data_IF_213997289365
#
_entry.id   IF_213997289365
#
_cell.length_a   1.000
_cell.length_b   1.000
_cell.length_c   1.000
_cell.angle_alpha   90.00
_cell.angle_beta   90.00
_cell.angle_gamma   90.00
#
_symmetry.space_group_name_H-M   'P 1'
#
loop_
_entity.id
_entity.type
_entity.pdbx_description
1 polymer ?
#
# COMPACT_ATOMS: atom_id res chain seq x y z
N UNK A 1 4.72 13.12 -1.65
CA UNK A 1 5.77 11.77 -2.16
C UNK A 1 6.88 12.05 -1.98
N UNK A 2 8.05 11.09 -1.31
CA UNK A 2 9.45 11.46 -1.57
C UNK A 2 9.90 11.68 -3.11
N UNK A 3 10.84 12.70 -3.15
CA UNK A 3 11.22 12.76 -4.55
C UNK A 3 12.53 12.03 -5.41
N UNK A 4 13.20 11.01 -4.42
CA UNK A 4 14.05 9.90 -4.04
C UNK A 4 14.06 8.39 -3.91
N UNK A 5 14.13 7.52 -4.49
CA UNK A 5 13.94 6.67 -3.89
C UNK A 5 15.04 5.52 -4.05
N UNK A 6 15.89 5.15 -2.73
CA UNK A 6 16.56 3.92 -2.47
C UNK A 6 16.32 2.65 -3.08
N UNK A 7 16.26 2.53 -4.32
CA UNK A 7 16.04 0.75 -5.39
C UNK A 7 17.09 -0.11 -4.30
N UNK A 8 18.48 0.17 -3.66
CA UNK A 8 19.43 -0.77 -3.15
C UNK A 8 18.69 -1.20 -1.93
N UNK A 9 18.39 -0.13 -0.87
CA UNK A 9 17.88 -0.20 0.57
C UNK A 9 16.35 -1.14 0.45
N UNK A 10 15.57 -0.52 -0.57
CA UNK A 10 14.18 -1.10 -1.20
C UNK A 10 14.68 -2.84 -1.50
N UNK A 11 15.14 -2.92 -2.32
CA UNK A 11 15.59 -4.22 -2.07
C UNK A 11 15.70 -5.32 -1.77
N UNK A 12 16.49 -4.60 -0.89
CA UNK A 12 17.11 -5.38 0.46
C UNK A 12 15.93 -5.80 1.66
N UNK A 13 15.13 -5.28 1.60
CA UNK A 13 14.28 -5.03 2.37
C UNK A 13 13.04 -6.30 2.01
N UNK A 14 12.54 -6.10 0.53
CA UNK A 14 11.78 -6.38 -0.64
C UNK A 14 12.19 -7.81 0.15
N UNK A 15 13.52 -8.76 -0.28
CA UNK A 15 13.97 -9.73 0.16
C UNK A 15 13.73 -10.63 1.52
N UNK A 16 13.59 -10.04 2.13
CA UNK A 16 12.80 -10.07 3.48
C UNK A 16 11.43 -10.66 3.82
N UNK A 17 10.83 -10.22 2.49
CA UNK A 17 8.73 -9.79 2.77
C UNK A 17 8.57 -11.68 2.75
N UNK A 18 7.88 -11.76 3.66
CA UNK A 18 6.91 -13.47 3.71
C UNK A 18 5.86 -13.16 3.31
N UNK A 19 5.43 -13.36 1.79
CA UNK A 19 3.73 -13.37 1.41
C UNK A 19 2.50 -13.81 2.12
N UNK A 20 2.93 -14.93 3.13
CA UNK A 20 2.32 -15.58 3.84
C UNK A 20 1.68 -15.06 5.09
N UNK A 21 2.81 -15.12 5.44
CA UNK A 21 1.97 -13.64 6.97
C UNK A 21 1.92 -11.93 6.64
N UNK A 22 2.45 -11.73 5.70
CA UNK A 22 2.26 -10.19 4.69
C UNK A 22 3.20 -9.53 6.15
N UNK A 23 4.29 -10.12 6.42
CA UNK A 23 5.68 -9.43 7.37
C UNK A 23 7.02 -9.53 6.66
N UNK A 24 7.86 -8.84 7.13
CA UNK A 24 9.26 -8.51 6.65
C UNK A 24 9.80 -9.86 8.09
N UNK A 25 10.84 -10.61 7.85
CA UNK A 25 11.60 -11.37 9.18
C UNK A 25 12.45 -11.70 8.58
N UNK A 26 13.03 -10.75 9.87
CA UNK A 26 14.62 -10.10 10.38
C UNK A 26 14.83 -10.89 11.31
N UNK A 27 16.33 -10.83 11.33
CA UNK A 27 16.88 -11.67 12.61
C UNK A 27 16.66 -11.47 13.87
N UNK A 28 15.76 -10.72 14.25
CA UNK A 28 15.25 -10.46 15.63
C UNK A 28 13.62 -10.32 15.45
N UNK A 29 13.13 -10.99 14.53
CA UNK A 29 11.59 -11.56 14.60
C UNK A 29 10.99 -10.64 13.11
N UNK A 30 10.08 -11.05 13.18
CA UNK A 30 8.56 -10.37 12.25
C UNK A 30 8.19 -9.05 12.91
N UNK A 31 8.16 -8.25 11.73
CA UNK A 31 7.90 -6.88 11.71
C UNK A 31 7.07 -6.49 10.34
N UNK A 32 5.79 -5.57 10.30
CA UNK A 32 5.45 -5.21 9.00
C UNK A 32 5.07 -3.62 9.03
N UNK A 33 4.69 -3.37 8.25
CA UNK A 33 3.75 -1.84 7.76
C UNK A 33 2.26 -1.60 8.40
N UNK A 34 2.13 -1.15 9.64
CA UNK A 34 0.90 -1.23 10.19
C UNK A 34 -0.02 0.27 9.71
N UNK A 35 -1.36 0.09 10.30
CA UNK A 35 -2.07 0.87 9.45
C UNK A 35 -1.93 1.98 10.28
N UNK A 36 -0.95 2.51 11.38
CA UNK A 36 -0.99 3.57 12.23
C UNK A 36 0.38 4.03 11.55
N UNK A 37 1.25 3.28 10.97
CA UNK A 37 2.38 3.57 10.00
C UNK A 37 2.01 4.37 8.68
N UNK A 38 0.57 3.62 8.05
CA UNK A 38 -0.14 4.67 7.18
C UNK A 38 -0.16 6.08 7.85
N UNK A 39 -1.06 5.98 8.84
CA UNK A 39 -1.69 6.95 9.15
C UNK A 39 -0.91 8.22 9.32
N UNK A 40 0.59 8.35 10.22
CA UNK A 40 1.49 8.73 10.55
C UNK A 40 2.31 9.22 9.56
N UNK A 41 3.04 8.72 8.80
CA UNK A 41 3.69 8.70 7.51
C UNK A 41 2.74 9.34 6.33
N UNK A 42 2.00 9.04 5.74
CA UNK A 42 1.28 9.36 4.67
C UNK A 42 0.35 10.49 5.09
N UNK A 43 -0.50 10.50 6.35
CA UNK A 43 -1.55 11.27 6.92
C UNK A 43 -2.32 11.53 5.81
N UNK A 44 -3.33 10.11 5.28
CA UNK A 44 -4.20 9.60 4.70
C UNK A 44 -5.36 8.80 5.64
N UNK A 45 -6.62 8.53 5.10
CA UNK A 45 -7.67 7.96 6.25
C UNK A 45 -7.49 6.54 6.36
N UNK A 46 -7.50 5.81 7.35
CA UNK A 46 -6.86 3.88 6.94
C UNK A 46 -8.17 3.94 8.10
N UNK A 47 -9.27 4.48 8.68
CA UNK A 47 -10.79 4.30 8.36
C UNK A 47 -11.94 4.57 7.73
N UNK A 48 -12.65 3.93 7.32
CA UNK A 48 -13.66 5.15 5.96
C UNK A 48 -13.99 3.77 5.65
N UNK A 49 -15.00 3.55 4.58
CA UNK A 49 -16.08 2.64 3.67
C UNK A 49 -14.58 1.32 3.00
N UNK A 50 -14.94 0.47 2.95
CA UNK A 50 -14.05 -0.47 2.56
C UNK A 50 -14.36 -0.26 0.76
N UNK A 51 -13.13 -0.13 0.22
CA UNK A 51 -12.61 -0.21 -1.25
C UNK A 51 -13.05 -1.76 -2.07
N UNK A 52 -14.24 -2.06 -1.57
CA UNK A 52 -14.17 -3.49 -2.58
C UNK A 52 -15.09 -3.75 -3.90
N UNK A 53 -15.44 -2.52 -4.72
CA UNK A 53 -16.16 -2.69 -5.69
C UNK A 53 -14.95 -3.04 -6.78
N UNK A 54 -15.01 -4.13 -7.53
CA UNK A 54 -14.38 -4.45 -8.58
C UNK A 54 -15.10 -4.91 -10.12
N UNK A 55 -15.99 -4.14 -10.97
CA UNK A 55 -16.58 -4.54 -11.90
C UNK A 55 -15.83 -4.99 -12.86
N UNK A 56 -16.49 -6.03 -13.87
CA UNK A 56 -15.69 -7.26 -14.64
C UNK A 56 -15.26 -5.83 -15.47
N UNK A 57 -13.97 -6.53 -16.10
CA UNK A 57 -12.99 -5.47 -17.18
C UNK A 57 -13.97 -4.36 -18.06
N UNK A 58 -14.43 -5.49 -18.57
CA UNK A 58 -15.46 -4.88 -19.92
C UNK A 58 -16.37 -3.49 -19.04
N UNK A 59 -16.91 -3.55 -17.98
CA UNK A 59 -17.51 -2.40 -17.52
C UNK A 59 -16.65 -1.27 -16.94
N UNK A 60 -15.27 -1.73 -16.77
CA UNK A 60 -14.23 -0.93 -16.79
C UNK A 60 -13.78 -0.19 -17.50
N UNK A 61 -14.02 -0.92 -18.53
CA UNK A 61 -13.30 -0.74 -19.84
C UNK A 61 -14.08 0.76 -20.70
N UNK A 62 -15.37 0.30 -20.26
CA UNK A 62 -17.04 1.17 -20.82
C UNK A 62 -16.52 2.70 -20.04
N UNK A 63 -16.17 2.16 -18.41
CA UNK A 63 -16.40 3.56 -17.73
C UNK A 63 -15.03 4.29 -18.01
N UNK A 64 -14.04 4.09 -18.68
CA UNK A 64 -13.01 4.77 -19.21
C UNK A 64 -13.23 5.47 -20.20
N UNK A 65 -13.92 4.93 -21.25
CA UNK A 65 -14.41 5.28 -22.05
C UNK A 65 -15.33 6.89 -22.31
N UNK A 66 -16.51 6.37 -21.37
CA UNK A 66 -17.45 7.74 -20.88
C UNK A 66 -16.35 8.33 -20.12
N UNK A 67 -15.41 8.14 -18.95
CA UNK A 67 -14.87 8.88 -18.79
C UNK A 67 -14.02 10.00 -19.34
N UNK A 68 -13.46 9.81 -20.63
CA UNK A 68 -12.60 10.34 -21.22
C UNK A 68 -13.93 10.92 -22.34
N UNK A 69 -14.80 10.92 -22.66
CA UNK A 69 -15.64 10.84 -24.08
C UNK A 69 -15.25 10.97 -25.22
N UNK A 70 -14.51 10.19 -25.52
CA UNK A 70 -14.17 9.42 -26.93
C UNK A 70 -15.16 9.23 -28.06
N UNK A 71 -14.90 9.63 -29.14
CA UNK A 71 -16.12 9.07 -30.12
C UNK A 71 -16.02 8.33 -30.37
N UNK A 72 -17.14 6.87 -30.43
CA UNK A 72 -17.05 5.68 -30.81
C UNK A 72 -16.99 5.55 -31.84
N UNK A 73 -17.27 6.16 -32.55
CA UNK A 73 -17.31 5.66 -34.60
C UNK A 73 -16.37 6.70 -34.68
N UNK A 74 -15.54 5.55 -35.67
CA UNK A 74 -14.58 5.84 -36.71
C UNK A 74 -13.13 4.88 -37.01
N UNK A 75 -12.64 5.06 -37.46
CA UNK A 75 -11.14 4.24 -37.85
C UNK A 75 -10.34 3.95 -36.44
N UNK A 76 -10.80 4.43 -35.46
CA UNK A 76 -10.21 5.67 -33.87
C UNK A 76 -10.55 3.75 -32.55
N UNK A 77 -10.95 2.33 -33.31
CA UNK A 77 -10.88 1.86 -32.55
C UNK A 77 -8.95 1.15 -31.97
N UNK A 78 -8.13 1.62 -33.06
CA UNK A 78 -7.19 1.50 -33.24
C UNK A 78 -6.41 2.05 -32.20
N UNK A 79 -6.69 3.54 -32.01
CA UNK A 79 -6.44 4.93 -31.15
C UNK A 79 -6.77 4.98 -29.75
N UNK A 80 -8.44 4.26 -29.70
CA UNK A 80 -8.70 3.68 -28.25
C UNK A 80 -7.26 3.35 -28.00
N UNK A 81 -7.38 1.56 -27.99
CA UNK A 81 -6.30 0.62 -27.74
C UNK A 81 -4.92 1.37 -27.62
N UNK A 82 -4.59 2.45 -28.31
CA UNK A 82 -2.76 2.49 -28.29
C UNK A 82 -3.02 3.63 -27.27
N UNK A 83 -3.44 4.79 -27.78
CA UNK A 83 -3.27 6.09 -27.25
C UNK A 83 -3.95 6.26 -25.63
N UNK A 84 -5.36 5.56 -25.43
CA UNK A 84 -6.38 5.80 -24.11
C UNK A 84 -5.85 4.37 -22.95
N UNK A 85 -6.79 3.29 -23.63
CA UNK A 85 -6.19 1.92 -23.34
C UNK A 85 -6.06 1.01 -23.78
N UNK A 86 -4.88 0.59 -23.25
CA UNK A 86 -3.79 -0.57 -23.44
C UNK A 86 -3.70 -1.56 -22.50
N UNK A 87 -3.98 -3.05 -22.84
CA UNK A 87 -3.58 -4.13 -21.91
C UNK A 87 -3.92 -3.89 -20.09
N UNK A 88 -5.39 -3.27 -20.30
CA UNK A 88 -6.26 -3.25 -19.23
C UNK A 88 -5.80 -2.02 -18.61
N UNK A 89 -4.82 -1.19 -18.73
CA UNK A 89 -4.63 0.10 -17.95
C UNK A 89 -5.11 1.24 -18.49
N UNK A 90 -5.70 2.46 -18.24
CA UNK A 90 -5.82 4.00 -18.70
C UNK A 90 -4.38 4.99 -19.02
N UNK A 91 -4.35 5.71 -19.98
CA UNK A 91 -3.14 6.36 -20.24
C UNK A 91 -3.05 7.51 -18.93
N UNK A 92 -1.98 7.61 -18.38
CA UNK A 92 -2.48 8.63 -16.80
C UNK A 92 -2.15 10.21 -17.79
N UNK A 93 -1.22 10.67 -18.18
CA UNK A 93 -0.95 11.65 -18.87
C UNK A 93 -2.10 12.29 -19.86
N UNK A 94 -2.35 11.18 -20.90
CA UNK A 94 -3.76 11.54 -21.68
C UNK A 94 -4.67 11.69 -20.90
N UNK A 95 -5.27 11.31 -20.00
CA UNK A 95 -6.22 11.68 -18.98
C UNK A 95 -6.11 13.03 -18.54
N UNK A 96 -5.06 13.29 -17.41
CA UNK A 96 -4.85 15.16 -17.21
C UNK A 96 -4.83 15.37 -18.20
N UNK A 97 -4.36 15.74 -19.28
CA UNK A 97 -4.42 16.47 -19.89
C UNK A 97 -6.33 16.59 -20.93
N UNK A 98 -7.31 15.72 -20.91
CA UNK A 98 -8.17 15.49 -21.24
C UNK A 98 -9.04 16.37 -19.90
N UNK A 99 -8.79 15.64 -18.90
CA UNK A 99 -9.50 16.62 -17.66
C UNK A 99 -9.39 18.23 -18.03
N UNK A 100 -8.27 18.71 -18.21
CA UNK A 100 -8.29 19.80 -18.55
C UNK A 100 -8.99 20.45 -19.84
N UNK A 101 -8.77 20.05 -20.50
CA UNK A 101 -9.57 20.29 -21.74
C UNK A 101 -10.98 20.44 -21.90
N UNK A 102 -11.81 19.42 -21.15
CA UNK A 102 -13.17 19.47 -21.34
C UNK A 102 -13.25 20.74 -20.18
N UNK A 103 -13.06 21.50 -19.70
CA UNK A 103 -13.45 22.50 -18.74
C UNK A 103 -14.95 22.07 -17.91
N UNK A 104 -14.91 20.78 -17.54
CA UNK A 104 -15.66 20.44 -16.33
C UNK A 104 -15.07 20.44 -15.14
N UNK A 105 -15.29 21.25 -13.93
CA UNK A 105 -14.27 21.04 -12.86
C UNK A 105 -14.56 19.72 -12.43
N UNK A 106 -15.76 19.20 -12.28
CA UNK A 106 -15.76 17.75 -11.30
C UNK A 106 -14.99 16.62 -12.25
N UNK A 107 -14.84 16.72 -13.49
CA UNK A 107 -14.02 15.48 -14.51
C UNK A 107 -12.61 16.12 -14.55
N UNK A 108 -12.05 17.51 -14.18
CA UNK A 108 -10.81 18.09 -13.97
C UNK A 108 -10.22 17.36 -12.61
N UNK A 109 -10.83 17.55 -11.47
CA UNK A 109 -11.07 16.93 -10.26
C UNK A 109 -10.72 15.60 -10.07
N UNK A 110 -11.96 15.02 -10.85
CA UNK A 110 -11.78 13.21 -11.24
C UNK A 110 -10.25 12.90 -11.51
N UNK A 111 -10.15 13.24 -12.92
CA UNK A 111 -8.70 12.68 -13.56
C UNK A 111 -7.77 13.01 -12.79
N UNK A 112 -7.39 14.57 -12.20
CA UNK A 112 -6.48 15.01 -11.34
C UNK A 112 -6.56 13.74 -10.13
N UNK A 113 -7.35 13.66 -9.42
CA UNK A 113 -7.36 12.71 -8.45
C UNK A 113 -7.30 10.72 -8.51
N UNK A 114 -7.37 10.66 -9.80
CA UNK A 114 -7.45 9.21 -10.79
C UNK A 114 -5.58 8.91 -10.86
N UNK A 115 -4.99 10.43 -11.31
CA UNK A 115 -3.77 10.31 -11.40
C UNK A 115 -2.76 10.31 -10.67
N UNK A 116 -2.98 11.28 -9.52
CA UNK A 116 -2.25 11.23 -8.52
C UNK A 116 -2.57 9.78 -7.55
N UNK A 117 -3.46 9.04 -7.12
CA UNK A 117 -3.29 7.98 -6.91
C UNK A 117 -2.99 7.05 -7.30
N UNK A 118 -3.15 6.50 -8.68
CA UNK A 118 -2.42 5.95 -9.66
C UNK A 118 -0.87 5.62 -9.47
N UNK A 119 -0.55 7.11 -9.84
CA UNK A 119 0.91 7.25 -9.88
C UNK A 119 1.66 7.22 -8.05
N UNK A 120 0.82 7.05 -6.96
CA UNK A 120 1.47 7.61 -5.91
C UNK A 120 0.77 6.14 -4.97
N UNK A 121 -0.68 6.18 -5.09
CA UNK A 121 -0.46 4.55 -3.79
C UNK A 121 -0.77 3.60 -4.74
N UNK A 122 -1.06 4.01 -6.07
CA UNK A 122 -1.25 1.83 -6.61
C UNK A 122 -1.11 2.07 -7.95
N UNK A 123 0.97 2.71 -7.65
CA UNK A 123 1.20 1.99 -8.58
C UNK A 123 1.51 0.77 -9.41
N UNK A 124 1.62 0.52 -10.68
CA UNK A 124 1.54 -0.98 -11.33
C UNK A 124 3.33 -0.79 -11.81
N UNK A 125 3.21 -1.88 -12.95
CA UNK A 125 4.19 -2.54 -13.80
C UNK A 125 4.11 -1.69 -14.53
N UNK A 126 3.21 -1.09 -15.46
CA UNK A 126 2.53 -0.20 -16.78
C UNK A 126 3.31 0.60 -17.08
N UNK A 127 3.85 1.44 -16.42
CA UNK A 127 4.67 2.42 -16.73
C UNK A 127 3.85 3.72 -16.31
N UNK A 128 2.88 4.24 -17.83
CA UNK A 128 2.52 5.30 -18.40
C UNK A 128 0.81 4.87 -17.80
N UNK A 129 0.55 3.85 -17.82
CA UNK A 129 -1.24 3.01 -17.42
C UNK A 129 -1.42 2.90 -16.23
N UNK A 130 -2.96 3.63 -15.72
CA UNK A 130 -3.23 3.48 -14.23
C UNK A 130 -3.89 2.90 -13.94
N UNK A 131 -4.12 1.79 -13.38
CA UNK A 131 -5.28 0.66 -13.13
C UNK A 131 -6.95 1.37 -12.97
N UNK A 132 -7.75 1.02 -14.14
CA UNK A 132 -9.33 1.66 -13.67
C UNK A 132 -9.89 1.48 -12.95
N UNK A 133 -9.75 0.47 -12.35
CA UNK A 133 -10.64 0.36 -10.31
C UNK A 133 -10.55 0.99 -9.84
N UNK A 134 -9.62 1.93 -9.80
CA UNK A 134 -9.52 3.54 -9.16
C UNK A 134 -10.67 4.79 -9.68
N UNK A 135 -11.30 4.42 -10.52
CA UNK A 135 -12.14 5.64 -10.88
C UNK A 135 -13.58 5.00 -10.29
N UNK A 136 -13.50 3.89 -10.23
CA UNK A 136 -15.09 3.66 -9.32
C UNK A 136 -15.19 4.13 -8.08
N UNK A 137 -14.29 4.67 -7.59
CA UNK A 137 -14.07 5.19 -5.97
C UNK A 137 -14.18 6.51 -6.12
N UNK A 138 -14.18 7.30 -7.76
CA UNK A 138 -13.62 8.89 -7.91
C UNK A 138 -15.05 9.14 -8.31
N UNK A 139 -15.99 8.44 -9.13
CA UNK A 139 -17.14 9.03 -9.57
C UNK A 139 -18.25 9.93 -8.94
N UNK A 140 -18.20 9.23 -7.53
CA UNK A 140 -19.28 10.52 -6.43
C UNK A 140 -17.98 11.02 -6.02
N UNK A 141 -18.03 12.34 -5.60
CA UNK A 141 -16.87 13.37 -5.15
C UNK A 141 -17.27 13.15 -3.33
N UNK A 142 -18.48 13.23 -3.35
CA UNK A 142 -19.04 13.49 -1.80
C UNK A 142 -18.16 12.34 -1.14
N UNK A 143 -17.99 11.34 -1.67
CA UNK A 143 -17.81 9.60 -0.94
C UNK A 143 -16.46 9.82 -0.65
N UNK A 144 -15.62 10.15 -1.92
CA UNK A 144 -13.74 10.13 -1.92
C UNK A 144 -13.75 10.52 -0.73
N UNK A 145 -13.90 11.23 0.17
CA UNK A 145 -13.01 11.74 1.54
C UNK A 145 -13.41 10.60 2.95
N UNK A 146 -14.82 9.36 2.64
CA UNK A 146 -15.07 8.58 3.40
C UNK A 146 -14.57 6.86 3.12
N UNK A 147 -13.39 7.28 2.03
CA UNK A 147 -13.35 5.72 2.05
C UNK A 147 -11.80 5.46 2.59
N UNK A 148 -11.31 3.91 3.43
CA UNK A 148 -10.03 3.66 3.90
C UNK A 148 -8.70 3.39 3.17
N UNK A 149 -8.46 4.80 2.23
CA UNK A 149 -7.71 5.12 1.41
C UNK A 149 -6.27 4.22 1.97
N UNK A 150 -5.78 4.42 2.82
CA UNK A 150 -4.46 4.25 3.71
C UNK A 150 -4.92 2.38 4.16
N UNK A 151 -5.50 2.14 4.09
CA UNK A 151 -6.22 0.35 4.41
C UNK A 151 -6.07 0.14 2.96
N UNK A 152 -6.77 0.72 1.93
CA UNK A 152 -6.74 -0.13 0.56
C UNK A 152 -5.19 0.54 -0.28
N UNK A 153 -4.19 1.36 0.27
CA UNK A 153 -2.94 1.53 -0.01
C UNK A 153 -2.27 0.60 0.56
N UNK A 154 -2.10 -0.01 1.43
CA UNK A 154 -1.26 -0.99 2.34
C UNK A 154 -1.84 -2.34 2.20
N UNK A 155 -2.97 -2.52 1.07
CA UNK A 155 -3.16 -3.72 1.04
C UNK A 155 -2.40 -4.18 -0.73
N UNK A 156 -2.86 -3.07 -1.68
CA UNK A 156 -2.22 -3.15 -2.25
C UNK A 156 -0.61 -2.96 -2.32
N UNK A 157 0.19 -2.63 -1.27
CA UNK A 157 1.49 -2.42 -0.78
C UNK A 157 2.06 -4.06 -1.20
N UNK A 158 1.57 -4.60 0.39
CA UNK A 158 1.23 -6.26 0.08
C UNK A 158 1.43 -7.14 -0.64
N UNK A 159 0.39 -7.08 -1.51
CA UNK A 159 0.57 -7.36 -2.77
C UNK A 159 2.09 -7.61 -3.87
N UNK A 160 1.96 -5.64 -3.57
CA UNK A 160 3.07 -5.72 -4.78
C UNK A 160 4.74 -6.25 -3.91
N UNK A 161 4.52 -6.33 -2.48
CA UNK A 161 5.47 -6.74 -1.98
C UNK A 161 5.82 -8.68 -2.19
N UNK A 162 4.48 -8.99 -2.22
CA UNK A 162 4.43 -10.52 -2.41
C UNK A 162 4.84 -10.69 -3.72
N UNK A 163 4.52 -10.33 -4.97
CA UNK A 163 4.79 -10.17 -6.13
C UNK A 163 6.27 -9.97 -6.84
N UNK A 164 6.93 -8.61 -6.10
CA UNK A 164 8.28 -8.61 -5.77
C UNK A 164 9.48 -9.64 -5.23
N UNK A 165 9.05 -10.81 -4.65
CA UNK A 165 9.91 -11.73 -4.01
C UNK A 165 9.39 -12.97 -5.00
N UNK A 166 9.08 -13.32 -5.97
CA UNK A 166 8.58 -14.33 -6.93
C UNK A 166 10.21 -13.94 -7.84
N UNK A 167 10.29 -15.16 -8.25
CA UNK A 167 11.78 -15.29 -9.18
C UNK A 167 11.78 -14.58 -10.88
N UNK A 168 10.47 -14.42 -11.08
CA UNK A 168 9.85 -13.52 -12.05
C UNK A 168 9.79 -12.40 -12.57
N UNK A 169 10.27 -11.55 -10.93
CA UNK A 169 9.79 -10.43 -10.79
C UNK A 169 11.24 -9.74 -10.81
N UNK A 170 11.56 -8.58 -11.93
CA UNK A 170 12.09 -7.52 -11.91
C UNK A 170 12.15 -6.39 -10.77
N UNK A 171 10.97 -6.25 -10.54
CA UNK A 171 10.71 -5.01 -10.06
C UNK A 171 9.75 -4.91 -8.89
N UNK A 172 9.44 -3.82 -8.04
CA UNK A 172 8.49 -3.53 -7.15
C UNK A 172 8.00 -2.36 -7.82
N UNK A 173 6.04 -2.20 -7.20
CA UNK A 173 5.68 -0.83 -7.22
C UNK A 173 4.62 -1.10 -6.12
N UNK A 174 3.67 -0.15 -6.39
CA UNK A 174 2.50 0.34 -4.97
C UNK A 174 3.32 1.50 -4.35
N UNK A 175 3.05 1.80 -3.24
CA UNK A 175 3.57 2.83 -2.33
C UNK A 175 4.87 2.68 -1.72
N UNK A 176 5.67 2.79 -2.80
CA UNK A 176 7.37 3.09 -2.36
C UNK A 176 7.72 3.70 -1.19
N UNK A 177 6.75 5.49 -1.32
CA UNK A 177 7.15 6.44 -0.53
C UNK A 177 6.86 5.66 1.01
N UNK A 178 5.82 5.08 1.05
CA UNK A 178 5.34 4.58 2.38
C UNK A 178 6.60 3.52 2.94
N UNK A 179 6.74 2.18 2.23
CA UNK A 179 7.88 1.49 2.23
C UNK A 179 9.48 2.06 3.14
N UNK A 180 9.87 3.14 2.09
CA UNK A 180 10.78 3.58 2.20
C UNK A 180 10.81 4.80 3.23
N UNK A 181 9.80 5.61 4.13
CA UNK A 181 9.28 6.40 4.98
C UNK A 181 9.08 5.29 6.07
N UNK A 182 8.92 4.29 5.89
CA UNK A 182 8.77 3.13 6.99
C UNK A 182 10.03 2.42 7.18
N UNK A 183 11.00 1.97 6.93
CA UNK A 183 12.37 1.72 6.74
C UNK A 183 12.79 3.36 8.01
N UNK A 184 12.79 4.26 7.37
CA UNK A 184 13.73 5.43 7.98
C UNK A 184 12.87 5.74 9.09
N UNK A 185 11.16 5.26 9.79
CA UNK A 185 11.18 5.55 10.96
C UNK A 185 11.56 4.13 12.03
N UNK A 186 11.42 2.89 11.59
CA UNK A 186 12.34 2.02 12.68
C UNK A 186 13.39 1.43 12.71
N UNK A 187 13.96 1.91 11.79
CA UNK A 187 15.64 1.52 11.68
C UNK A 187 16.56 3.11 11.54
N UNK A 188 16.83 3.04 12.25
CA UNK A 188 17.39 4.36 12.52
C UNK A 188 19.25 4.56 11.38
N UNK A 189 19.58 3.06 11.31
CA UNK A 189 20.56 2.90 10.22
C UNK A 189 20.67 3.30 9.34
N UNK A 190 19.51 3.49 8.50
CA UNK A 190 18.75 3.46 7.10
C UNK A 190 18.82 5.20 7.13
N UNK A 191 18.28 5.53 8.01
CA UNK A 191 18.27 7.08 8.44
C UNK A 191 18.65 8.21 7.49
N UNK A 192 18.35 8.97 6.70
CA UNK A 192 18.60 10.04 6.25
C UNK A 192 18.47 11.56 6.98
N UNK A 193 19.36 12.45 6.61
CA UNK A 193 19.03 13.85 7.41
C UNK A 193 17.45 14.16 7.57
N UNK A 194 17.07 14.29 8.25
CA UNK A 194 15.56 15.21 9.14
C UNK A 194 15.29 16.53 9.27
N UNK A 195 14.40 17.28 8.65
CA UNK A 195 13.60 18.16 8.43
C UNK A 195 12.25 18.32 10.02
N UNK A 196 12.42 19.27 10.16
CA UNK A 196 11.54 19.41 11.24
C UNK A 196 10.22 20.09 10.85
N UNK A 197 9.61 19.36 10.56
CA UNK A 197 8.22 19.61 10.37
C UNK A 197 6.98 19.85 10.97
N UNK A 198 6.08 20.52 10.53
CA UNK A 198 4.59 20.61 11.74
C UNK A 198 4.34 19.38 12.29
N UNK A 199 3.40 19.52 13.43
CA UNK A 199 3.29 18.03 13.69
C UNK A 199 2.15 17.46 13.34
N UNK A 200 1.34 17.83 12.37
CA UNK A 200 0.81 17.23 11.22
C UNK A 200 0.48 16.86 10.31
N UNK A 201 1.77 17.35 9.97
CA UNK A 201 2.68 16.93 8.53
C UNK A 201 2.72 15.30 8.47
N UNK A 202 2.91 15.34 7.65
CA UNK A 202 2.95 13.67 6.74
C UNK A 202 4.90 13.09 7.11
N UNK A 203 5.06 12.41 7.80
CA UNK A 203 6.05 11.90 8.16
C UNK A 203 7.39 11.78 6.97
N UNK A 204 6.60 10.68 5.94
CA UNK A 204 7.37 11.19 4.80
C UNK A 204 7.85 12.32 3.88
N UNK A 205 7.24 13.33 4.82
CA UNK A 205 8.04 14.67 3.60
C UNK A 205 9.19 15.24 5.02
N UNK A 206 9.79 14.42 6.10
CA UNK A 206 10.56 14.70 6.85
C UNK A 206 11.83 14.61 6.32
N UNK A 207 12.05 13.85 5.33
CA UNK A 207 13.09 12.86 5.10
C UNK A 207 14.13 13.91 4.06
N UNK A 208 15.13 13.92 4.09
CA UNK A 208 16.44 14.63 3.16
C UNK A 208 16.69 13.29 1.72
N UNK A 209 15.89 13.07 1.39
CA UNK A 209 16.43 11.93 0.33
C UNK A 209 17.49 12.49 -0.58
N UNK A 210 18.60 12.11 -0.92
CA UNK A 210 19.49 12.54 -1.95
C UNK A 210 19.17 11.84 -3.14
N UNK A 211 19.80 11.85 -4.30
CA UNK A 211 19.90 10.68 -5.63
C UNK A 211 20.53 9.75 -5.13
N UNK A 212 20.31 8.85 -5.89
CA UNK A 212 21.31 7.60 -5.69
C UNK A 212 21.96 7.35 -7.07
N UNK A 213 22.77 6.82 -6.40
CA UNK A 213 23.86 6.68 -8.41
C UNK A 213 23.25 5.39 -8.23
N UNK A 214 23.17 4.58 -10.32
CA UNK A 214 22.68 3.65 -10.55
C UNK A 214 23.93 2.88 -10.68
N UNK A 215 23.55 1.45 -11.60
CA UNK A 215 24.79 0.63 -11.84
C UNK A 215 25.49 -0.18 -10.94
N UNK A 216 26.52 -0.14 -11.11
CA UNK A 216 27.48 -1.19 -10.03
C UNK A 216 27.46 -0.08 -8.43
N UNK A 217 27.48 0.74 -8.37
CA UNK A 217 26.82 1.61 -7.16
C UNK A 217 26.09 0.85 -6.42
N UNK A 218 24.88 0.91 -7.02
CA UNK A 218 23.80 0.11 -6.24
C UNK A 218 24.07 -1.22 -5.96
N UNK A 219 24.73 -1.84 -6.66
CA UNK A 219 24.86 -3.44 -6.59
C UNK A 219 26.08 -3.36 -5.20
N UNK A 220 26.59 -2.31 -5.19
CA UNK A 220 27.15 -2.47 -3.60
C UNK A 220 26.78 -1.90 -2.72
N UNK A 221 25.83 -0.90 -2.92
CA UNK A 221 24.89 -0.53 -2.13
C UNK A 221 23.67 -1.69 -1.30
N UNK A 222 23.01 -2.37 -2.23
CA UNK A 222 22.87 -3.36 -2.02
C UNK A 222 23.09 -5.02 -1.12
N UNK A 223 24.58 -4.96 -1.47
CA UNK A 223 25.42 -5.85 -0.41
C UNK A 223 25.67 -5.50 0.68
N UNK A 224 26.05 -4.00 0.45
CA UNK A 224 26.33 -3.55 2.19
C UNK A 224 24.78 -3.35 3.04
N UNK A 225 23.37 -3.27 2.15
CA UNK A 225 22.79 -3.29 3.08
C UNK A 225 21.76 -4.88 3.51
N UNK A 226 22.25 -5.77 2.65
CA UNK A 226 22.05 -7.17 3.20
C UNK A 226 22.97 -7.28 4.07
N UNK A 227 23.85 -7.36 4.57
CA UNK A 227 25.07 -7.57 5.35
C UNK A 227 24.46 -6.77 6.90
N UNK A 228 24.27 -5.33 6.63
CA UNK A 228 23.72 -4.24 7.77
C UNK A 228 22.27 -5.36 8.58
N UNK A 229 21.50 -5.80 7.68
CA UNK A 229 20.05 -6.17 7.98
C UNK A 229 20.75 -7.88 8.48
N UNK A 230 21.67 -8.36 8.28
CA UNK A 230 21.86 -9.58 8.58
C UNK A 230 22.50 -9.75 10.12
N UNK A 231 23.49 -8.39 10.63
CA UNK A 231 23.93 -8.12 11.37
C UNK A 231 23.00 -7.28 12.46
N UNK A 232 22.00 -6.95 12.27
CA UNK A 232 20.91 -6.25 13.14
C UNK A 232 20.00 -7.19 14.11
N UNK A 233 20.38 -6.23 15.22
CA UNK A 233 19.62 -7.10 16.38
C UNK A 233 18.36 -6.33 16.64
N UNK A 234 17.91 -6.66 17.73
CA UNK A 234 16.53 -6.50 17.82
C UNK A 234 16.90 -4.67 19.18
N UNK A 235 17.98 -4.54 19.47
CA UNK A 235 18.46 -3.13 20.06
C UNK A 235 18.52 -2.21 19.06
N UNK A 236 18.63 -2.28 17.78
CA UNK A 236 18.91 -1.46 16.99
C UNK A 236 17.95 -0.73 15.87
N UNK A 237 16.39 -1.09 16.43
CA UNK A 237 15.24 -0.72 16.06
C UNK A 237 14.33 0.06 17.01
N UNK A 238 14.25 1.24 16.06
CA UNK A 238 13.26 1.80 17.09
C UNK A 238 11.30 1.23 16.94
N UNK A 239 11.44 0.48 17.90
CA UNK A 239 10.03 -0.17 18.07
C UNK A 239 8.83 0.73 18.05
N UNK A 240 8.65 1.86 18.71
CA UNK A 240 7.52 2.74 18.59
C UNK A 240 8.08 4.23 18.25
N UNK A 241 8.16 4.19 17.20
CA UNK A 241 8.62 5.58 16.74
C UNK A 241 7.77 6.87 16.57
N UNK A 242 6.06 6.73 16.90
CA UNK A 242 5.25 7.76 17.08
C UNK A 242 4.73 7.55 18.51
N UNK A 243 5.61 7.32 19.43
CA UNK A 243 5.25 6.71 20.98
C UNK A 243 4.55 5.38 20.94
N UNK A 244 4.27 4.64 21.99
CA UNK A 244 3.81 3.24 22.64
C UNK A 244 2.53 3.85 22.67
N UNK A 245 2.01 4.74 22.43
CA UNK A 245 -0.05 4.88 22.10
C UNK A 245 -0.28 4.99 20.67
N UNK A 246 0.37 4.65 19.94
CA UNK A 246 0.48 4.79 18.26
C UNK A 246 -0.90 4.23 18.21
N UNK A 247 -0.66 2.60 18.19
CA UNK A 247 -2.25 1.94 18.42
C UNK A 247 -3.72 2.08 18.92
N UNK A 248 -3.29 2.75 20.25
CA UNK A 248 -4.64 3.12 20.66
C UNK A 248 -5.10 4.42 19.78
N UNK A 249 -3.94 5.62 19.72
CA UNK A 249 -4.56 6.71 18.60
C UNK A 249 -5.49 6.17 17.31
N UNK A 250 -4.57 5.09 16.70
CA UNK A 250 -5.11 4.63 15.36
C UNK A 250 -5.71 3.05 15.54
N UNK A 251 -7.08 2.74 16.49
CA UNK A 251 -7.47 1.32 16.88
C UNK A 251 -7.27 0.41 16.02
N UNK A 252 -7.83 0.96 14.39
CA UNK A 252 -8.03 -0.31 13.33
C UNK A 252 -6.64 -0.59 12.95
N UNK A 253 -5.88 0.00 13.65
CA UNK A 253 -4.40 -1.00 13.74
C UNK A 253 -4.28 -2.59 13.81
N UNK A 254 -5.04 -2.32 15.35
CA UNK A 254 -5.19 -3.82 15.93
C UNK A 254 -6.31 -4.91 15.78
N UNK A 255 -7.03 -4.44 14.10
CA UNK A 255 -7.88 -5.11 13.37
C UNK A 255 -7.09 -6.27 13.17
N UNK A 256 -7.53 -7.73 13.65
CA UNK A 256 -7.17 -8.96 12.83
C UNK A 256 -8.20 -9.38 11.95
N UNK A 257 -7.36 -9.79 10.07
CA UNK A 257 -8.78 -9.79 9.00
C UNK A 257 -8.44 -9.73 8.09
N UNK A 258 -9.11 -9.36 6.90
CA UNK A 258 -8.28 -8.88 5.75
C UNK A 258 -9.04 -6.81 5.36
N UNK A 259 -7.58 -6.75 5.04
CA UNK A 259 -7.46 -5.38 4.12
C UNK A 259 -8.07 -5.58 2.84
N UNK A 260 -8.51 -4.03 1.83
CA UNK A 260 -8.57 -4.60 0.84
C UNK A 260 -8.63 -3.45 -0.54
N UNK A 261 -8.13 -3.24 -1.70
CA UNK A 261 -8.42 -2.57 -2.79
C UNK A 261 -8.96 -3.23 -4.04
N UNK A 262 -9.85 -3.43 -4.24
CA UNK A 262 -11.01 -3.97 -5.14
C UNK A 262 -10.89 -5.39 -5.15
N UNK A 263 -10.28 -6.24 -6.10
CA UNK A 263 -9.84 -7.38 -6.60
C UNK A 263 -8.73 -7.94 -5.36
N UNK A 264 -7.72 -6.84 -5.02
CA UNK A 264 -6.47 -7.08 -4.23
C UNK A 264 -6.94 -7.34 -2.43
N UNK A 265 -6.98 -8.38 -1.71
CA UNK A 265 -7.35 -8.54 -0.86
C UNK A 265 -6.39 -9.54 0.27
N UNK A 266 -6.15 -8.99 1.35
CA UNK A 266 -4.48 -9.40 1.82
C UNK A 266 -4.81 -9.61 3.27
N UNK A 267 -4.52 -10.34 3.74
CA UNK A 267 -4.32 -10.37 5.50
C UNK A 267 -3.40 -9.86 6.22
N UNK A 268 -4.25 -9.37 7.10
CA UNK A 268 -3.52 -8.42 8.19
C UNK A 268 -3.64 -9.09 9.92
N UNK A 269 -2.49 -8.95 10.26
CA UNK A 269 -2.21 -9.66 11.25
C UNK A 269 -1.67 -8.64 12.43
N UNK A 270 -1.49 -7.66 12.79
CA UNK A 270 -0.55 -7.20 13.87
C UNK A 270 -0.51 -7.98 15.09
N UNK A 271 -1.15 -9.07 15.30
CA UNK A 271 -0.54 -9.81 16.57
C UNK A 271 0.82 -10.38 16.42
N UNK A 272 0.94 -10.45 15.13
CA UNK A 272 2.56 -10.60 14.76
C UNK A 272 3.74 -9.93 15.18
N UNK A 273 3.25 -8.74 15.19
CA UNK A 273 4.40 -7.52 15.20
C UNK A 273 3.91 -6.74 15.87
N UNK A 274 3.95 -7.20 17.42
CA UNK A 274 3.16 -6.74 19.24
C UNK A 274 4.23 -5.94 19.91
N UNK A 275 5.86 -5.90 19.06
CA UNK A 275 6.65 -5.21 19.32
C UNK A 275 6.70 -3.48 18.89
N UNK A 276 5.91 -3.14 17.89
CA UNK A 276 5.60 -2.20 16.99
C UNK A 276 4.83 -1.10 17.84
N UNK A 277 3.91 -1.98 18.63
CA UNK A 277 2.88 -1.26 19.70
C UNK A 277 3.29 -1.26 21.26
N UNK A 278 5.07 -1.61 21.32
CA UNK A 278 5.49 -1.66 21.98
C UNK A 278 5.22 -2.77 23.29
N UNK A 279 4.55 -3.51 23.02
CA UNK A 279 4.63 -4.57 23.51
C UNK A 279 5.35 -6.01 23.71
N UNK A 280 5.45 -6.65 24.60
CA UNK A 280 6.26 -8.00 24.28
C UNK A 280 5.97 -9.36 23.37
N UNK A 281 6.87 -9.36 22.12
CA UNK A 281 6.29 -10.26 21.30
C UNK A 281 6.50 -11.99 21.78
N UNK A 282 4.55 -12.56 21.81
CA UNK A 282 4.54 -13.77 22.22
C UNK A 282 4.77 -14.48 21.05
N UNK A 283 4.21 -15.32 20.99
CA UNK A 283 4.63 -16.82 19.73
C UNK A 283 3.23 -16.47 19.26
N UNK A 284 3.77 -15.82 17.47
CA UNK A 284 2.73 -15.99 16.65
C UNK A 284 1.40 -16.95 16.39
N UNK A 285 0.30 -16.49 16.51
CA UNK A 285 -0.96 -17.31 16.23
C UNK A 285 -0.29 -18.44 14.90
N UNK A 286 -1.66 -19.07 14.56
CA UNK A 286 -1.33 -19.98 13.10
C UNK A 286 -1.67 -18.95 12.11
N UNK A 287 -1.51 -18.66 10.86
CA UNK A 287 -1.08 -17.93 9.85
C UNK A 287 -2.32 -17.70 9.17
N UNK A 288 -3.21 -16.51 8.76
CA UNK A 288 -4.37 -16.81 8.68
C UNK A 288 -4.06 -17.28 6.99
N UNK A 289 -5.07 -18.62 7.00
CA UNK A 289 -5.05 -19.36 5.69
C UNK A 289 -6.06 -18.69 4.67
N UNK A 290 -6.05 -18.04 3.42
CA UNK A 290 -6.85 -17.92 2.49
C UNK A 290 -7.45 -19.34 1.98
N UNK A 291 -8.56 -18.92 1.37
CA UNK A 291 -9.74 -19.96 1.15
C UNK A 291 -9.09 -20.67 -0.36
N UNK A 292 -8.16 -20.11 -1.47
CA UNK A 292 -7.68 -20.42 -2.56
C UNK A 292 -6.96 -19.15 -2.74
N UNK A 293 -5.61 -19.80 -3.28
CA UNK A 293 -4.40 -18.64 -2.97
C UNK A 293 -3.55 -19.44 -4.99
N UNK A 294 -3.70 -18.80 -5.95
CA UNK A 294 -3.24 -19.09 -7.43
C UNK A 294 -2.01 -18.02 -7.01
N UNK A 295 -0.54 -19.00 -7.12
CA UNK A 295 0.44 -17.70 -6.81
C UNK A 295 1.64 -18.58 -8.03
N UNK A 296 0.79 -18.48 -9.74
CA UNK A 296 1.90 -19.04 -10.60
C UNK A 296 3.67 -17.68 -10.70
N UNK A 297 4.43 -18.38 -11.30
CA UNK A 297 5.18 -17.86 -11.67
C UNK A 297 5.46 -16.43 -12.44
N UNK A 298 3.81 -16.47 -13.25
CA UNK A 298 3.77 -15.43 -13.89
C UNK A 298 3.00 -14.18 -12.43
N UNK A 299 3.79 -12.77 -12.75
CA UNK A 299 2.98 -11.90 -11.52
C UNK A 299 1.23 -11.43 -11.86
N UNK A 300 1.02 -11.91 -13.70
CA UNK A 300 0.10 -11.17 -13.81
C UNK A 300 -1.45 -12.12 -13.12
N UNK A 301 -1.07 -13.48 -12.89
CA UNK A 301 -2.30 -14.01 -11.69
C UNK A 301 -1.73 -14.22 -10.88
N UNK A 302 -1.60 -13.57 -10.02
CA UNK A 302 -1.65 -13.46 -8.41
C UNK A 302 -2.60 -13.41 -7.66
N UNK A 303 -3.51 -14.37 -7.14
CA UNK A 303 -4.83 -14.35 -6.83
C UNK A 303 -4.82 -14.55 -5.64
N UNK A 304 -5.61 -13.84 -4.54
CA UNK A 304 -5.79 -14.76 -3.06
C UNK A 304 -7.18 -14.37 -2.64
N UNK A 305 -7.89 -15.28 -2.42
CA UNK A 305 -9.68 -15.52 -2.00
C UNK A 305 -9.80 -16.22 -0.95
N UNK A 306 -10.18 -15.11 -0.67
CA UNK A 306 -10.71 -14.94 1.57
C UNK A 306 -12.17 -15.62 1.35
N UNK A 307 -12.02 -16.12 2.75
CA UNK A 307 -13.71 -16.97 2.85
C UNK A 307 -14.49 -15.34 3.10
N UNK A 308 -15.99 -15.54 2.69
CA UNK A 308 -16.85 -13.76 3.27
C UNK A 308 -16.83 -13.85 4.35
N UNK A 309 -16.69 -14.67 5.49
CA UNK A 309 -16.27 -14.34 6.96
C UNK A 309 -15.47 -13.88 7.13
N UNK A 310 -14.54 -14.44 6.84
CA UNK A 310 -12.64 -13.19 6.87
C UNK A 310 -13.19 -11.78 6.14
N UNK A 311 -13.31 -11.81 4.95
CA UNK A 311 -13.49 -10.31 4.07
C UNK A 311 -14.36 -9.56 4.68
N UNK A 312 -14.58 -9.43 6.04
CA UNK A 312 -15.52 -8.66 6.64
C UNK A 312 -14.30 -7.15 6.70
N UNK A 313 -14.63 -6.01 6.99
CA UNK A 313 -13.76 -4.71 7.07
C UNK A 313 -14.10 -4.28 8.61
N UNK A 314 -13.65 -3.42 8.95
CA UNK A 314 -13.97 -2.29 10.26
C UNK A 314 -14.53 -1.41 9.42
N UNK A 315 -16.12 -1.04 9.35
CA UNK A 315 -17.00 -0.39 9.17
C UNK A 315 -16.65 0.82 10.15
N UNK A 316 -16.68 2.01 9.88
CA UNK A 316 -16.79 3.29 11.29
C UNK A 316 -18.35 3.41 11.17
N UNK A 317 -18.79 3.10 12.61
CA UNK A 317 -20.11 3.08 12.12
C UNK A 317 -20.56 1.61 12.98
N UNK A 318 -19.62 0.64 13.10
CA UNK A 318 -19.67 -0.61 14.47
C UNK A 318 -18.68 -0.26 15.52
N UNK A 319 -19.20 0.96 15.97
CA UNK A 319 -18.95 0.62 17.56
C UNK A 319 -18.77 -0.48 17.74
N UNK A 320 -18.12 -0.88 18.40
CA UNK A 320 -17.63 -2.14 18.90
C UNK A 320 -18.89 -2.66 19.81
N UNK A 321 -19.77 -2.99 19.45
CA UNK A 321 -21.23 -3.34 19.89
C UNK A 321 -21.92 -4.59 19.87
N UNK A 322 -21.49 -5.38 18.63
CA UNK A 322 -21.98 -7.06 18.77
C UNK A 322 -20.83 -8.04 18.68
N UNK A 323 -19.57 -7.55 19.03
CA UNK A 323 -18.52 -8.88 19.51
C UNK A 323 -17.81 -7.90 20.34
N UNK A 324 -17.13 -8.24 21.49
CA UNK A 324 -16.42 -7.50 22.75
C UNK A 324 -15.23 -7.30 21.71
N UNK A 325 -14.88 -6.10 21.90
CA UNK A 325 -13.30 -5.90 21.78
C UNK A 325 -12.27 -6.90 21.95
N UNK A 326 -11.31 -7.61 21.22
CA UNK A 326 -11.02 -8.63 21.56
C UNK A 326 -10.21 -8.09 23.40
N UNK A 327 -10.73 -8.62 23.99
CA UNK A 327 -10.49 -7.95 25.54
C UNK A 327 -9.16 -7.63 25.63
N UNK A 328 -9.05 -6.45 26.20
CA UNK A 328 -7.60 -6.01 26.62
C UNK A 328 -7.26 -6.95 27.88
N UNK A 329 -7.87 -7.60 27.85
CA UNK A 329 -7.25 -8.70 29.20
C UNK A 329 -6.38 -9.79 28.69
N UNK A 330 -5.83 -9.53 27.03
CA UNK A 330 -4.70 -9.97 26.73
C UNK A 330 -3.63 -9.25 26.57
N UNK A 331 -4.16 -8.21 26.94
CA UNK A 331 -2.85 -6.88 26.86
C UNK A 331 -2.48 -6.66 27.63
N UNK A 332 -2.94 -6.28 28.68
CA UNK A 332 -2.56 -5.60 30.20
C UNK A 332 -1.63 -6.57 31.01
N UNK A 333 -1.89 -8.14 30.40
CA UNK A 333 -1.35 -8.85 31.76
C UNK A 333 0.37 -9.36 30.98
N UNK A 334 0.74 -8.45 30.42
CA UNK A 334 2.28 -9.02 30.09
C UNK A 334 2.72 -6.88 29.60
N UNK A 335 2.96 -6.30 30.09
CA UNK A 335 3.13 -4.97 29.99
C UNK A 335 4.66 -5.11 30.54
#
# INVERSE_FOLDING_TARGET
MMQHLDTALITAFVERWQPDTNTFHMPFGEMSILLHDVHHILRIPVEGELMRDDPHPDVLKLDMHDLVRVPVDGPVGGEWKSKWFLNGGIHAEGLLVRGREMKIRDLEVQTYLFVLLGSTLFVDKSRDRLRPAINVFLKDQRRVAGYAWGAAALAYLYRQLGMATRVGSKSICGCLTLLQAWIYEYFPLFRPSQILQAPDAPRASSWVCHRFAGGDDARQRLVRYRQMLDEMSGEDVSWTPYGRDAGTEVLCSLYTGVIRFADVAEGYDPARCRRQFGYRQTIPRTMMVPKDVYRPASCSTYIVFWEGSMDQFWCCGQRYRTSPPPSPLHMHEMR
#
